data_IF_947650592133
#
_entry.id   IF_947650592133
#
_cell.length_a   1.000
_cell.length_b   1.000
_cell.length_c   1.000
_cell.angle_alpha   90.00
_cell.angle_beta   90.00
_cell.angle_gamma   90.00
#
_symmetry.space_group_name_H-M   'P 1'
#
loop_
_entity.id
_entity.type
_entity.pdbx_description
1 polymer ?
#
# COMPACT_ATOMS: atom_id res chain seq x y z
N UNK A 1 12.38 1.02 -17.39
CA UNK A 1 13.39 2.25 -16.19
C UNK A 1 12.51 3.40 -15.71
N UNK A 2 11.18 3.55 -15.55
CA UNK A 2 10.56 4.60 -15.61
C UNK A 2 8.71 4.09 -15.36
N UNK A 3 8.61 3.26 -14.62
CA UNK A 3 7.62 3.04 -13.82
C UNK A 3 6.39 3.62 -13.33
N UNK A 4 6.94 4.70 -12.39
CA UNK A 4 6.39 5.65 -11.76
C UNK A 4 6.52 7.10 -12.00
N UNK A 5 7.38 7.00 -13.11
CA UNK A 5 7.20 8.87 -13.44
C UNK A 5 5.79 9.66 -13.67
N UNK A 6 5.86 10.34 -13.39
CA UNK A 6 4.39 11.07 -13.46
C UNK A 6 3.29 10.26 -13.16
N UNK A 7 3.16 9.24 -12.67
CA UNK A 7 2.10 8.35 -12.47
C UNK A 7 1.63 9.21 -11.41
N UNK A 8 -0.05 9.32 -10.69
CA UNK A 8 -0.53 9.47 -10.06
C UNK A 8 -0.71 8.20 -8.61
N UNK A 9 0.04 8.29 -7.14
CA UNK A 9 0.18 7.44 -6.92
C UNK A 9 -0.43 8.02 -5.51
N UNK A 10 -1.53 6.82 -5.32
CA UNK A 10 -2.37 6.99 -3.90
C UNK A 10 -2.08 6.13 -3.03
N UNK A 11 -2.01 6.38 -1.79
CA UNK A 11 -1.32 5.20 -0.98
C UNK A 11 -2.93 5.72 0.22
N UNK A 12 -3.69 4.39 0.37
CA UNK A 12 -4.90 4.18 1.25
C UNK A 12 -3.88 4.16 3.05
N UNK A 13 -3.09 3.73 3.00
CA UNK A 13 -2.55 4.09 4.67
C UNK A 13 -0.67 4.37 4.53
N UNK A 14 -0.96 5.76 4.11
CA UNK A 14 0.69 6.68 4.18
C UNK A 14 1.15 6.44 5.54
N UNK A 15 1.03 6.35 6.39
CA UNK A 15 1.47 6.83 7.54
C UNK A 15 2.10 5.52 7.81
N UNK A 16 1.35 4.03 7.72
CA UNK A 16 2.18 3.04 7.84
C UNK A 16 2.90 2.52 6.61
N UNK A 17 3.26 3.33 5.72
CA UNK A 17 3.79 2.90 4.60
C UNK A 17 4.79 4.15 4.46
N UNK A 18 5.10 4.79 5.68
CA UNK A 18 5.76 6.03 4.75
C UNK A 18 7.15 5.78 4.34
N UNK A 19 7.85 5.00 4.54
CA UNK A 19 9.10 4.59 4.18
C UNK A 19 8.90 4.22 2.38
N UNK A 20 7.99 3.66 1.91
CA UNK A 20 7.90 3.44 0.67
C UNK A 20 7.48 4.67 0.03
N UNK A 21 6.78 5.41 0.84
CA UNK A 21 6.01 6.66 0.36
C UNK A 21 7.15 7.37 -0.13
N UNK A 22 8.17 7.94 0.76
CA UNK A 22 8.62 8.46 0.97
C UNK A 22 10.21 8.04 -0.30
N UNK A 23 10.65 6.80 -0.61
CA UNK A 23 10.70 6.24 -1.80
C UNK A 23 10.54 6.78 -3.04
N UNK A 24 9.07 6.67 -2.95
CA UNK A 24 8.36 7.18 -3.92
C UNK A 24 8.16 8.32 -4.31
N UNK A 25 8.42 9.26 -2.95
CA UNK A 25 8.37 10.98 -3.58
C UNK A 25 10.00 10.99 -4.71
N UNK A 26 10.91 10.55 -4.60
CA UNK A 26 11.86 10.39 -5.50
C UNK A 26 11.39 10.63 -6.90
N UNK A 27 10.68 9.84 -7.13
CA UNK A 27 10.35 9.02 -8.54
C UNK A 27 8.86 10.13 -9.27
N UNK A 28 8.01 10.77 -8.44
CA UNK A 28 7.08 11.12 -8.59
C UNK A 28 6.33 12.20 -7.57
N UNK A 29 6.10 13.16 -7.76
CA UNK A 29 5.41 14.46 -7.12
C UNK A 29 4.08 14.23 -7.05
N UNK A 30 3.47 13.26 -7.81
CA UNK A 30 1.98 13.10 -7.96
C UNK A 30 1.08 11.92 -6.87
N UNK A 31 1.91 11.96 -5.01
CA UNK A 31 1.42 11.66 -4.36
C UNK A 31 0.47 11.78 -3.67
N UNK A 32 -0.13 11.11 -3.08
CA UNK A 32 -1.52 11.36 -2.49
C UNK A 32 -1.93 10.07 -0.97
N UNK A 33 -2.47 10.73 -0.19
CA UNK A 33 -2.59 9.72 1.03
C UNK A 33 -3.79 9.57 1.68
N UNK A 34 -4.69 9.24 1.86
CA UNK A 34 -6.26 8.69 2.68
C UNK A 34 -6.25 8.78 3.93
N UNK A 35 -5.33 8.73 4.47
CA UNK A 35 -5.50 8.77 5.96
C UNK A 35 -6.08 9.45 7.08
N UNK A 36 -6.27 10.91 6.59
CA UNK A 36 -7.14 11.46 6.89
C UNK A 36 -8.86 11.40 6.88
N UNK A 37 -8.76 10.58 5.60
CA UNK A 37 -10.29 10.29 5.45
C UNK A 37 -10.43 8.78 6.24
N UNK A 38 -9.55 7.79 6.28
CA UNK A 38 -9.81 6.70 6.55
C UNK A 38 -9.78 6.44 8.29
N UNK A 39 -9.06 7.40 8.56
CA UNK A 39 -8.94 7.23 10.22
C UNK A 39 -9.70 7.93 11.27
N UNK A 40 -10.25 9.60 10.77
CA UNK A 40 -11.19 10.31 11.13
C UNK A 40 -12.13 10.68 10.18
N UNK A 41 -12.42 10.26 8.92
CA UNK A 41 -13.48 11.04 8.23
C UNK A 41 -13.34 12.08 7.91
N UNK A 42 -12.14 12.76 7.74
CA UNK A 42 -11.81 13.86 7.38
C UNK A 42 -12.10 14.32 6.16
N UNK A 43 -12.71 15.25 5.53
CA UNK A 43 -12.91 16.02 3.91
C UNK A 43 -11.98 16.12 3.48
N UNK A 44 -10.83 15.16 2.90
CA UNK A 44 -9.73 15.44 1.93
C UNK A 44 -8.63 14.72 1.91
N UNK A 45 -7.95 14.18 0.88
CA UNK A 45 -6.61 13.34 1.12
C UNK A 45 -5.23 14.47 0.93
N UNK A 46 -4.41 14.03 1.60
CA UNK A 46 -3.25 15.28 1.56
C UNK A 46 -2.60 14.50 0.48
N UNK A 47 -1.77 15.74 0.07
CA UNK A 47 -1.43 15.86 -1.23
C UNK A 47 0.65 15.51 -1.52
N UNK A 48 0.97 15.71 -0.44
CA UNK A 48 2.20 15.72 -0.27
C UNK A 48 3.12 14.40 0.81
N UNK A 49 4.00 14.19 0.85
CA UNK A 49 5.30 13.64 1.91
C UNK A 49 5.05 14.80 3.36
N UNK A 50 5.15 16.28 3.14
CA UNK A 50 5.15 16.74 4.23
C UNK A 50 3.73 17.39 4.95
N UNK A 51 2.63 16.41 3.73
CA UNK A 51 1.51 16.78 4.80
C UNK A 51 1.06 15.90 5.62
N UNK A 52 1.52 14.40 4.91
CA UNK A 52 1.45 13.61 5.91
C UNK A 52 2.10 13.39 7.47
N UNK A 53 3.52 13.67 7.01
CA UNK A 53 4.19 14.31 7.71
C UNK A 53 4.05 15.33 9.14
N UNK A 54 3.40 16.23 8.50
CA UNK A 54 2.40 16.81 9.79
C UNK A 54 1.29 16.52 10.63
N UNK A 55 0.47 15.99 9.34
CA UNK A 55 -0.65 15.01 10.10
C UNK A 55 -0.28 14.15 10.78
N UNK A 56 0.84 13.05 10.53
CA UNK A 56 1.28 12.04 11.58
C UNK A 56 1.94 12.69 13.01
N UNK A 57 2.29 13.53 12.95
CA UNK A 57 2.88 14.49 14.05
C UNK A 57 1.42 15.26 15.02
N UNK A 58 0.54 15.42 13.93
CA UNK A 58 -0.88 16.23 14.95
C UNK A 58 -1.42 15.02 16.01
N UNK A 59 -1.73 13.73 14.91
CA UNK A 59 -2.39 13.01 14.87
C UNK A 59 -2.08 11.96 16.30
N UNK A 60 -0.88 11.34 16.37
CA UNK A 60 -0.50 10.70 17.34
C UNK A 60 -0.92 10.57 19.00
N UNK A 61 -1.08 11.39 19.75
CA UNK A 61 -1.87 12.17 20.73
C UNK A 61 -3.16 11.85 20.90
N UNK A 62 -3.62 11.96 19.85
CA UNK A 62 -5.69 11.64 19.67
C UNK A 62 -5.82 9.65 19.78
N UNK A 63 -4.65 9.27 18.32
CA UNK A 63 -4.85 7.99 18.07
C UNK A 63 -4.69 6.74 19.28
N UNK A 64 -3.65 7.29 20.16
CA UNK A 64 -3.55 6.80 21.82
C UNK A 64 -4.79 6.78 22.91
N UNK A 65 -5.49 7.89 22.63
CA UNK A 65 -6.98 8.01 23.18
C UNK A 65 -8.12 7.50 22.87
N UNK A 66 -8.16 6.47 21.45
CA UNK A 66 -9.18 5.70 20.33
C UNK A 66 -9.01 4.58 21.26
N UNK A 67 -10.05 4.02 22.14
CA UNK A 67 -10.38 3.02 22.46
C UNK A 67 -11.14 1.98 21.51
N UNK A 68 -10.26 0.63 21.25
CA UNK A 68 -10.86 -0.33 20.40
C UNK A 68 -12.44 0.08 21.14
N UNK A 69 -13.44 -0.03 20.08
CA UNK A 69 -14.77 0.16 20.11
C UNK A 69 -15.56 0.99 20.53
N UNK A 70 -15.19 2.58 20.22
CA UNK A 70 -15.87 3.86 19.75
C UNK A 70 -16.72 3.88 18.43
N UNK A 71 -17.35 2.79 18.38
CA UNK A 71 -18.21 3.20 17.02
C UNK A 71 -19.25 4.77 17.17
N UNK A 72 -18.39 5.48 17.64
CA UNK A 72 -19.40 7.02 17.28
C UNK A 72 -20.68 6.99 16.22
N UNK A 73 -22.01 6.77 16.78
CA UNK A 73 -23.29 6.81 16.32
C UNK A 73 -23.29 7.78 15.56
N UNK A 74 -24.01 8.25 14.75
CA UNK A 74 -24.32 9.43 13.72
C UNK A 74 -23.29 9.87 12.90
N UNK A 75 -22.17 9.61 12.13
CA UNK A 75 -21.42 10.18 11.28
C UNK A 75 -22.24 9.68 9.82
N UNK A 76 -23.11 8.56 9.38
CA UNK A 76 -24.00 8.60 7.96
C UNK A 76 -23.60 9.26 7.47
N UNK A 77 -24.16 10.48 7.03
CA UNK A 77 -23.37 11.42 6.17
C UNK A 77 -21.94 11.80 5.50
N UNK A 78 -21.48 11.93 6.69
CA UNK A 78 -19.93 11.79 6.56
C UNK A 78 -19.13 10.74 5.73
N UNK A 79 -19.26 9.79 6.33
CA UNK A 79 -19.46 8.39 5.86
C UNK A 79 -19.24 8.21 4.72
N UNK A 80 -20.80 8.74 4.42
CA UNK A 80 -21.14 8.64 2.62
C UNK A 80 -20.04 9.77 1.53
N UNK A 81 -20.04 10.77 2.41
CA UNK A 81 -19.60 11.67 1.57
C UNK A 81 -18.09 11.18 1.47
N UNK A 82 -17.31 10.52 2.39
CA UNK A 82 -15.99 10.34 2.40
C UNK A 82 -15.57 8.97 1.52
N UNK A 83 -17.01 8.04 1.45
CA UNK A 83 -16.90 6.89 0.92
C UNK A 83 -16.60 7.11 -1.18
N UNK A 84 -17.53 8.17 -1.24
CA UNK A 84 -17.53 9.07 -2.27
C UNK A 84 -16.25 9.23 -3.10
N UNK A 85 -15.19 10.57 -1.89
CA UNK A 85 -14.07 11.09 -2.01
C UNK A 85 -13.09 9.94 -2.43
N UNK A 86 -13.26 8.79 -1.77
CA UNK A 86 -12.10 8.05 -1.39
C UNK A 86 -12.27 7.03 -3.11
N UNK A 87 -13.55 6.39 -3.00
CA UNK A 87 -13.86 5.90 -4.83
C UNK A 87 -12.93 6.99 -6.01
N UNK A 88 -13.62 8.41 -5.90
CA UNK A 88 -12.96 9.01 -6.33
C UNK A 88 -11.42 9.14 -6.57
N UNK A 89 -10.89 9.58 -5.32
CA UNK A 89 -9.32 9.48 -5.32
C UNK A 89 -8.80 8.33 -6.22
N UNK A 90 -9.52 6.94 -5.53
CA UNK A 90 -8.60 5.53 -6.13
C UNK A 90 -8.91 5.69 -7.93
N UNK A 91 -10.19 6.37 -8.07
CA UNK A 91 -10.11 6.52 -9.79
C UNK A 91 -9.67 6.90 -10.50
N UNK A 92 -9.26 8.48 -9.54
CA UNK A 92 -8.19 9.14 -10.43
C UNK A 92 -6.22 8.59 -10.00
N UNK A 93 -6.82 7.69 -9.48
CA UNK A 93 -5.22 7.32 -8.99
C UNK A 93 -4.45 6.04 -10.52
N UNK A 94 -3.35 6.14 -10.74
CA UNK A 94 -2.67 4.85 -11.68
C UNK A 94 -2.29 3.79 -11.10
N UNK A 95 -1.73 4.45 -9.74
CA UNK A 95 -0.94 3.29 -8.91
C UNK A 95 -1.46 3.71 -7.54
N UNK A 96 -2.04 2.10 -6.87
CA UNK A 96 -2.40 2.53 -5.51
C UNK A 96 -1.47 1.38 -4.29
N UNK A 97 -1.68 1.88 -3.13
CA UNK A 97 -0.72 1.77 -1.96
C UNK A 97 -1.29 1.24 -1.09
N UNK A 98 -1.49 -0.18 -1.14
CA UNK A 98 -2.66 -0.46 0.01
C UNK A 98 -2.40 -1.69 0.46
N UNK A 99 -3.40 -2.33 1.56
CA UNK A 99 -3.71 -3.64 2.09
C UNK A 99 -4.95 -4.20 1.48
N UNK A 100 -4.24 -5.60 1.38
CA UNK A 100 -5.81 -6.51 1.00
C UNK A 100 -6.99 -5.83 1.35
N UNK A 101 -7.07 -5.68 2.47
CA UNK A 101 -8.33 -5.17 2.98
C UNK A 101 -8.74 -4.29 2.66
N UNK A 102 -7.84 -3.09 2.42
CA UNK A 102 -8.34 -1.95 1.86
C UNK A 102 -8.95 -2.08 0.63
N UNK A 103 -8.02 -2.86 -0.41
CA UNK A 103 -8.42 -3.14 -1.76
C UNK A 103 -9.75 -3.89 -2.25
N UNK A 104 -10.06 -4.73 -1.05
CA UNK A 104 -11.33 -5.54 -1.37
C UNK A 104 -13.00 -5.08 -1.07
N UNK A 105 -12.45 -3.60 -1.21
CA UNK A 105 -13.85 -2.31 -0.79
C UNK A 105 -14.04 -2.05 -2.13
N UNK A 106 -13.08 -1.90 -3.43
CA UNK A 106 -13.01 -1.25 -4.30
C UNK A 106 -13.78 -2.45 -5.66
N UNK A 107 -14.11 -2.44 -6.58
CA UNK A 107 -14.66 -3.30 -7.43
C UNK A 107 -13.78 -2.47 -8.88
N UNK A 108 -13.93 -3.45 -10.10
CA UNK A 108 -13.70 -2.57 -11.43
C UNK A 108 -13.90 -1.74 -11.50
N UNK A 109 -14.74 -1.49 -11.52
CA UNK A 109 -15.42 0.64 -11.97
C UNK A 109 -13.98 1.20 -10.84
N UNK A 110 -13.31 0.68 -9.99
CA UNK A 110 -12.60 1.42 -9.36
C UNK A 110 -10.96 0.91 -9.73
N UNK A 111 -10.74 -0.05 -10.00
CA UNK A 111 -9.77 -1.03 -10.46
C UNK A 111 -8.69 -0.94 -11.41
N UNK A 112 -9.75 -1.19 -12.46
CA UNK A 112 -9.64 -1.34 -13.75
C UNK A 112 -8.24 -0.50 -14.40
N UNK A 113 -7.50 -1.81 -15.14
CA UNK A 113 -6.52 -0.98 -15.59
C UNK A 113 -5.29 -0.77 -14.70
N UNK A 114 -5.60 -0.60 -13.35
CA UNK A 114 -4.73 0.13 -12.17
C UNK A 114 -3.61 -0.82 -12.29
N UNK A 115 -1.89 -0.41 -11.33
CA UNK A 115 -1.29 -1.30 -10.77
C UNK A 115 -1.34 -0.79 -9.19
N UNK A 116 -1.65 -1.67 -8.59
CA UNK A 116 -1.55 -2.25 -7.34
C UNK A 116 -0.38 -2.88 -6.82
N UNK A 117 0.54 -1.91 -5.85
CA UNK A 117 1.18 -2.32 -4.16
C UNK A 117 0.33 -2.82 -3.04
N UNK A 118 0.84 -4.42 -2.53
CA UNK A 118 0.24 -4.96 -1.54
C UNK A 118 1.08 -6.06 -1.31
N UNK A 119 0.50 -6.50 -0.17
CA UNK A 119 1.37 -7.50 0.26
C UNK A 119 0.33 -8.60 0.72
N UNK A 120 0.83 -9.60 0.43
CA UNK A 120 0.07 -10.98 1.31
C UNK A 120 -0.82 -11.70 -0.09
N UNK A 121 -0.51 -11.62 -1.55
CA UNK A 121 -1.02 -11.66 -2.48
C UNK A 121 -0.95 -13.67 -2.74
N UNK A 122 -1.85 -14.36 -2.43
CA UNK A 122 -2.85 -15.53 -2.45
C UNK A 122 -2.56 -15.90 -3.91
N UNK A 123 -3.13 -16.89 -3.97
CA UNK A 123 -3.73 -17.24 -5.87
C UNK A 123 -4.83 -17.17 -5.55
N UNK A 124 -5.72 -17.26 -4.87
CA UNK A 124 -7.35 -16.95 -4.52
C UNK A 124 -7.54 -14.91 -4.37
N UNK A 125 -6.84 -14.11 -3.86
CA UNK A 125 -6.66 -13.10 -4.17
C UNK A 125 -6.07 -12.40 -5.62
N UNK A 126 -4.85 -12.88 -5.80
CA UNK A 126 -4.57 -12.67 -7.25
C UNK A 126 -5.89 -12.87 -8.08
N UNK A 127 -6.82 -14.08 -8.07
CA UNK A 127 -7.74 -14.23 -9.05
C UNK A 127 -9.14 -13.00 -9.01
N UNK A 128 -9.05 -12.40 -7.71
CA UNK A 128 -10.37 -11.57 -7.41
C UNK A 128 -9.56 -10.13 -7.82
N UNK A 129 -8.18 -9.53 -7.69
CA UNK A 129 -7.42 -8.91 -8.50
C UNK A 129 -8.19 -8.88 -9.81
N UNK A 130 -7.75 -9.97 -10.41
CA UNK A 130 -8.05 -10.51 -11.80
C UNK A 130 -9.79 -10.12 -12.29
N UNK A 131 -10.19 -10.45 -11.95
CA UNK A 131 -12.06 -10.36 -12.17
C UNK A 131 -12.15 -8.86 -12.12
N UNK A 132 -11.68 -8.26 -11.15
CA UNK A 132 -11.58 -6.56 -10.84
C UNK A 132 -10.91 -5.74 -12.14
N UNK A 133 -10.44 -6.42 -12.65
CA UNK A 133 -9.52 -5.49 -14.00
C UNK A 133 -8.23 -5.32 -13.58
N UNK A 134 -7.37 -5.48 -12.26
CA UNK A 134 -6.20 -4.71 -11.91
C UNK A 134 -4.99 -5.60 -13.17
N UNK A 135 -4.35 -4.38 -13.29
CA UNK A 135 -3.30 -4.82 -14.49
C UNK A 135 -1.94 -5.34 -14.10
N UNK A 136 -1.45 -5.26 -13.09
CA UNK A 136 -0.28 -5.26 -12.28
C UNK A 136 -0.18 -5.24 -10.99
N UNK A 137 -0.10 -6.35 -10.40
CA UNK A 137 0.20 -6.07 -8.40
C UNK A 137 1.65 -6.76 -8.83
N UNK A 138 1.96 -5.54 -7.68
CA UNK A 138 3.18 -5.01 -7.33
C UNK A 138 3.42 -5.94 -5.61
N UNK A 139 3.34 -7.17 -5.40
CA UNK A 139 3.21 -8.38 -3.80
C UNK A 139 4.58 -7.80 -3.69
N UNK A 140 4.74 -6.93 -2.47
CA UNK A 140 5.58 -6.87 -1.54
C UNK A 140 5.98 -7.94 -0.29
N UNK A 141 5.17 -8.97 -0.52
CA UNK A 141 5.86 -10.22 0.18
C UNK A 141 6.87 -11.02 -0.56
N UNK A 142 7.60 -11.60 0.49
CA UNK A 142 8.65 -12.41 -0.19
C UNK A 142 7.68 -13.81 -0.09
N UNK A 143 7.55 -14.37 -1.27
CA UNK A 143 7.50 -16.02 -1.43
C UNK A 143 8.18 -16.96 -0.67
N UNK A 144 8.11 -17.54 0.41
CA UNK A 144 9.38 -18.44 0.90
C UNK A 144 8.72 -19.83 1.05
N UNK A 145 7.79 -19.69 1.17
CA UNK A 145 6.62 -21.28 0.91
C UNK A 145 5.49 -21.47 -0.01
N UNK A 146 5.29 -22.39 -0.25
CA UNK A 146 3.88 -22.61 -0.97
C UNK A 146 2.62 -21.50 -0.52
N UNK A 147 2.54 -21.34 0.67
CA UNK A 147 1.27 -20.28 1.28
C UNK A 147 2.42 -19.02 1.87
N UNK A 148 1.17 -17.70 1.01
CA UNK A 148 1.68 -16.55 1.23
C UNK A 148 1.19 -16.06 2.73
N UNK A 149 2.81 -15.78 3.29
CA UNK A 149 3.38 -15.05 4.52
C UNK A 149 3.35 -13.91 4.52
N UNK A 150 2.91 -13.10 5.62
CA UNK A 150 3.11 -11.79 5.95
C UNK A 150 4.94 -11.59 6.23
N UNK A 151 5.47 -10.42 5.80
CA UNK A 151 6.77 -9.80 6.23
C UNK A 151 7.13 -10.34 7.65
N UNK A 152 6.09 -9.91 8.26
CA UNK A 152 6.27 -10.50 9.95
C UNK A 152 6.56 -11.61 10.35
N UNK A 153 6.08 -12.21 9.33
CA UNK A 153 6.52 -14.02 9.87
C UNK A 153 7.64 -14.56 9.60
N UNK A 154 7.97 -13.81 8.14
CA UNK A 154 9.37 -13.94 7.80
C UNK A 154 10.70 -13.84 8.36
N UNK A 155 9.92 -12.09 9.44
CA UNK A 155 11.21 -11.17 10.06
C UNK A 155 11.22 -12.12 11.31
N UNK A 156 9.96 -12.62 11.86
CA UNK A 156 10.00 -14.05 12.91
C UNK A 156 10.84 -14.54 13.08
N UNK A 157 11.10 -15.44 11.35
CA UNK A 157 11.88 -16.71 11.52
C UNK A 157 13.16 -15.96 11.31
N UNK A 158 13.65 -14.77 11.06
CA UNK A 158 14.91 -14.47 10.65
C UNK A 158 15.66 -14.36 11.94
N UNK A 159 14.91 -13.41 12.86
CA UNK A 159 14.70 -12.86 14.17
C UNK A 159 15.15 -14.56 15.00
N UNK A 160 14.19 -15.24 14.86
CA UNK A 160 14.41 -16.79 15.20
C UNK A 160 15.67 -17.63 14.92
N UNK A 161 16.50 -18.15 13.44
CA UNK A 161 17.55 -18.00 13.09
C UNK A 161 18.69 -17.92 13.19
N UNK A 162 18.79 -16.09 13.43
CA UNK A 162 19.90 -15.52 14.36
C UNK A 162 20.37 -15.86 15.25
N UNK A 163 19.65 -16.44 16.15
CA UNK A 163 19.77 -16.37 17.93
C UNK A 163 19.76 -15.32 18.47
N UNK A 164 20.04 -13.91 18.14
CA UNK A 164 19.98 -13.12 18.51
C UNK A 164 19.30 -12.33 19.13
N UNK A 165 19.38 -11.28 19.83
CA UNK A 165 18.29 -10.09 20.54
C UNK A 165 18.06 -9.64 19.72
N UNK A 166 16.47 -8.71 19.64
CA UNK A 166 16.07 -8.07 18.06
C UNK A 166 17.14 -7.04 18.93
N UNK A 167 17.07 -6.45 19.28
CA UNK A 167 17.91 -5.14 19.47
C UNK A 167 19.24 -5.20 18.88
N UNK A 168 20.09 -6.20 18.90
CA UNK A 168 21.30 -6.16 18.03
C UNK A 168 21.08 -6.92 16.66
N UNK A 169 20.33 -6.85 15.66
CA UNK A 169 20.13 -7.35 14.68
C UNK A 169 19.98 -5.63 13.72
N UNK A 170 20.98 -5.71 12.91
CA UNK A 170 21.42 -4.51 11.81
C UNK A 170 20.54 -4.79 11.15
N UNK A 171 20.56 -3.44 10.26
CA UNK A 171 19.95 -3.62 9.26
C UNK A 171 20.28 -4.60 7.75
N UNK A 172 21.97 -4.64 7.81
CA UNK A 172 22.99 -5.50 6.93
C UNK A 172 22.55 -6.61 7.25
N UNK A 173 22.25 -6.95 8.41
CA UNK A 173 21.98 -8.77 8.64
C UNK A 173 20.83 -9.28 7.66
N UNK A 174 19.73 -8.15 7.60
CA UNK A 174 18.62 -8.61 6.84
C UNK A 174 19.11 -8.85 5.32
N UNK A 175 19.73 -7.71 4.89
CA UNK A 175 20.34 -7.58 3.15
C UNK A 175 20.84 -8.76 3.11
N UNK A 176 21.94 -9.12 4.20
CA UNK A 176 22.52 -10.27 3.64
C UNK A 176 22.08 -12.04 3.83
N UNK A 177 21.23 -11.31 4.43
CA UNK A 177 19.61 -12.66 4.20
C UNK A 177 19.15 -12.75 3.07
N UNK A 178 18.68 -11.78 2.45
CA UNK A 178 17.86 -11.51 1.58
C UNK A 178 18.47 -11.67 0.43
N UNK A 179 20.17 -10.90 0.37
CA UNK A 179 20.71 -11.49 -0.71
C UNK A 179 21.06 -12.88 -0.87
N UNK A 180 21.76 -13.69 0.23
CA UNK A 180 21.94 -14.95 0.18
C UNK A 180 20.88 -16.14 -0.49
N UNK A 181 19.69 -15.73 0.24
CA UNK A 181 18.53 -16.78 -0.23
C UNK A 181 17.39 -15.98 -1.74
N UNK A 182 18.21 -15.03 -2.27
CA UNK A 182 17.67 -13.95 -3.11
C UNK A 182 15.97 -13.97 -2.96
N UNK A 183 15.86 -13.54 -1.69
CA UNK A 183 14.30 -13.09 -1.33
C UNK A 183 14.05 -11.57 -2.25
N UNK A 184 12.77 -11.45 -3.21
CA UNK A 184 12.63 -10.53 -4.39
C UNK A 184 11.53 -10.32 -4.03
N UNK A 185 10.48 -9.30 -4.05
CA UNK A 185 9.52 -9.36 -4.39
C UNK A 185 8.68 -9.50 -5.68
N UNK A 186 7.65 -9.93 -5.54
CA UNK A 186 6.84 -10.72 -6.92
C UNK A 186 6.54 -9.22 -7.88
N UNK A 187 6.39 -9.43 -8.73
CA UNK A 187 5.54 -8.58 -9.61
C UNK A 187 4.86 -9.15 -10.68
N UNK A 188 3.17 -9.35 -10.18
CA UNK A 188 2.46 -11.01 -10.72
C UNK A 188 1.58 -9.62 -12.04
N UNK A 189 1.00 -10.32 -13.03
CA UNK A 189 -0.11 -9.93 -13.71
C UNK A 189 -1.17 -10.83 -14.08
N UNK A 190 -2.09 -10.28 -13.44
CA UNK A 190 -3.10 -11.28 -13.15
C UNK A 190 -4.28 -11.37 -14.69
N UNK A 191 -3.82 -10.46 -15.59
CA UNK A 191 -4.58 -10.47 -17.11
C UNK A 191 -3.38 -10.69 -17.97
N UNK A 192 -3.09 -11.50 -18.85
CA UNK A 192 -2.04 -11.81 -19.69
C UNK A 192 -2.23 -10.50 -20.90
N UNK A 193 -0.59 -10.52 -21.24
CA UNK A 193 -1.11 -9.06 -22.28
C UNK A 193 -0.99 -7.96 -21.76
N UNK A 194 -1.49 -7.77 -20.95
CA UNK A 194 -1.28 -6.29 -19.98
C UNK A 194 -0.23 -5.53 -19.75
N UNK A 195 1.18 -6.23 -19.82
CA UNK A 195 2.72 -5.81 -19.60
C UNK A 195 2.88 -4.54 -19.37
N UNK A 196 2.29 -3.61 -19.86
CA UNK A 196 3.21 -2.38 -20.57
C UNK A 196 2.30 -1.21 -20.32
N UNK A 197 3.11 -0.15 -19.50
CA UNK A 197 2.03 1.09 -19.28
C UNK A 197 2.77 1.87 -20.51
N UNK A 198 2.13 1.94 -21.74
CA UNK A 198 2.14 2.75 -23.14
C UNK A 198 1.62 4.40 -22.17
N UNK A 199 2.64 5.05 -21.66
CA UNK A 199 2.40 6.55 -21.71
C UNK A 199 3.46 7.26 -22.60
N UNK A 200 3.00 7.58 -23.99
CA UNK A 200 4.04 8.59 -24.41
C UNK A 200 4.60 9.46 -23.53
N UNK A 201 5.32 9.81 -23.14
CA UNK A 201 5.93 10.46 -22.54
C UNK A 201 6.36 11.99 -23.35
N UNK A 202 4.83 12.76 -23.58
CA UNK A 202 5.86 14.27 -23.86
C UNK A 202 6.24 15.18 -22.90
N UNK A 203 7.87 15.12 -24.20
CA UNK A 203 9.16 16.19 -23.06
C UNK A 203 8.50 17.66 -23.00
#
# INVERSE_FOLDING_TARGET
>A
DQFFNNAKVLFLSGATNYRLASVMAEYTDNLSFADPVLQFGAPGVLQSLRALELYAAGSHPVLRFSPEGGLLPSLAPGRLVNRFLLKRAVRDADVIVASWHQLERYGAAELDGKVVLTSTISPERLQALKERGVRVVVDCSIQLFEQTVGLNVVEAMILAALGKPADQIAHDDYLEIFTDLELKPRILYPIEGKKQINRFAFV
#
